data_IF_979488128599
#
_entry.id   IF_979488128599
#
_cell.length_a   1.000
_cell.length_b   1.000
_cell.length_c   1.000
_cell.angle_alpha   90.00
_cell.angle_beta   90.00
_cell.angle_gamma   90.00
#
_symmetry.space_group_name_H-M   'P 1'
#
loop_
_entity.id
_entity.type
_entity.pdbx_description
1 polymer ?
#
# COMPACT_ATOMS: atom_id res chain seq x y z
N UNK A 1 -6.22 -13.20 -14.82
CA UNK A 1 -5.68 -13.58 -16.19
C UNK A 1 -6.37 -12.24 -16.76
N UNK A 2 -5.36 -12.32 -17.79
CA UNK A 2 -5.92 -11.17 -18.59
C UNK A 2 -5.58 -9.99 -18.74
N UNK A 3 -4.06 -9.50 -18.07
CA UNK A 3 -3.84 -8.18 -18.10
C UNK A 3 -3.50 -7.78 -19.30
N UNK A 4 -3.08 -9.12 -20.34
CA UNK A 4 -2.88 -8.60 -22.04
C UNK A 4 -3.42 -7.56 -22.48
N UNK A 5 -4.85 -7.61 -22.25
CA UNK A 5 -5.84 -6.79 -22.58
C UNK A 5 -5.99 -5.26 -22.57
N UNK A 6 -4.74 -4.90 -21.16
CA UNK A 6 -4.05 -3.52 -21.07
C UNK A 6 -3.40 -2.97 -21.72
N UNK A 7 -2.10 -4.00 -22.58
CA UNK A 7 -1.03 -3.43 -23.41
C UNK A 7 -1.51 -3.43 -24.39
N UNK A 8 -0.31 -2.50 -25.15
CA UNK A 8 -0.81 -1.94 -26.91
C UNK A 8 -0.99 -3.17 -28.31
N UNK A 9 -1.98 -2.69 -28.97
CA UNK A 9 -2.70 -3.61 -29.72
C UNK A 9 -1.36 -4.36 -30.56
N UNK A 10 -0.23 -3.78 -30.68
CA UNK A 10 0.83 -4.25 -31.62
C UNK A 10 2.13 -5.14 -30.25
N UNK A 11 1.36 -5.18 -29.17
CA UNK A 11 2.88 -5.83 -28.30
C UNK A 11 2.64 -7.43 -28.15
N UNK A 12 4.11 -7.80 -28.35
CA UNK A 12 4.23 -9.04 -28.53
C UNK A 12 4.03 -9.96 -28.01
N UNK A 13 3.21 -10.02 -26.57
CA UNK A 13 2.99 -10.76 -25.93
C UNK A 13 0.96 -10.53 -25.79
N UNK A 14 0.24 -9.98 -26.74
CA UNK A 14 -0.98 -10.32 -27.09
C UNK A 14 -1.03 -11.91 -27.72
N UNK A 15 0.36 -11.67 -28.71
CA UNK A 15 -0.12 -13.02 -29.89
C UNK A 15 0.68 -14.55 -28.95
N UNK A 16 1.07 -13.99 -28.10
CA UNK A 16 1.93 -15.40 -26.96
C UNK A 16 0.66 -15.84 -26.40
N UNK A 17 0.10 -16.69 -27.14
CA UNK A 17 -0.60 -17.88 -26.68
C UNK A 17 0.11 -19.19 -25.86
N UNK A 18 1.20 -19.45 -26.29
CA UNK A 18 2.13 -20.71 -25.41
C UNK A 18 2.43 -20.27 -24.28
N UNK A 19 2.94 -19.11 -23.62
CA UNK A 19 3.36 -18.28 -22.46
C UNK A 19 2.16 -18.19 -21.52
N UNK A 20 0.71 -18.02 -21.89
CA UNK A 20 0.03 -17.66 -21.06
C UNK A 20 -0.87 -18.94 -21.31
N UNK A 21 -2.16 -18.08 -21.65
CA UNK A 21 -3.69 -19.06 -21.43
C UNK A 21 -3.91 -19.96 -22.74
N UNK A 22 -2.67 -20.28 -23.86
CA UNK A 22 -3.49 -20.80 -24.64
C UNK A 22 -4.26 -20.28 -25.61
N UNK A 23 -4.22 -18.93 -25.48
CA UNK A 23 -4.91 -18.01 -26.43
C UNK A 23 -4.48 -16.52 -27.22
N UNK A 24 -4.58 -16.34 -28.56
CA UNK A 24 -4.51 -14.77 -28.75
C UNK A 24 -5.30 -13.76 -27.57
N UNK A 25 -4.62 -12.51 -27.30
CA UNK A 25 -5.60 -11.56 -26.90
C UNK A 25 -5.87 -10.60 -28.04
N UNK A 26 -6.91 -10.77 -28.20
CA UNK A 26 -7.53 -9.58 -29.33
C UNK A 26 -8.39 -8.57 -29.46
N UNK A 27 -8.92 -8.92 -28.28
CA UNK A 27 -9.92 -7.82 -26.84
C UNK A 27 -9.21 -6.26 -26.59
N UNK A 28 -10.02 -5.40 -26.63
CA UNK A 28 -9.72 -4.16 -26.16
C UNK A 28 -9.28 -4.01 -24.86
N UNK A 29 -8.62 -3.10 -23.98
CA UNK A 29 -9.01 -2.48 -22.73
C UNK A 29 -10.35 -2.45 -22.31
N UNK A 30 -11.14 -3.10 -20.88
CA UNK A 30 -12.42 -2.57 -20.72
C UNK A 30 -12.29 -1.08 -20.51
N UNK A 31 -13.43 -0.76 -21.35
CA UNK A 31 -13.83 1.03 -20.85
C UNK A 31 -14.56 0.99 -19.66
N UNK A 32 -13.74 2.09 -19.42
CA UNK A 32 -14.37 2.87 -17.73
C UNK A 32 -15.67 3.26 -17.70
N UNK A 33 -16.14 2.35 -16.85
CA UNK A 33 -17.76 2.56 -16.91
C UNK A 33 -18.31 3.90 -16.29
N UNK A 34 -19.19 4.89 -17.01
CA UNK A 34 -19.60 6.35 -16.82
C UNK A 34 -20.25 6.04 -15.36
N UNK A 35 -20.47 6.87 -14.71
CA UNK A 35 -21.27 7.45 -13.81
C UNK A 35 -22.60 7.49 -13.90
N UNK A 36 -23.21 7.96 -15.13
CA UNK A 36 -24.06 7.96 -15.56
C UNK A 36 -24.91 6.61 -15.74
N UNK A 37 -24.05 5.24 -16.91
CA UNK A 37 -24.33 4.23 -16.85
C UNK A 37 -24.05 3.20 -15.61
N UNK A 38 -23.57 3.67 -14.13
CA UNK A 38 -23.79 3.10 -12.97
C UNK A 38 -24.77 3.65 -12.07
N UNK A 39 -24.93 4.49 -12.19
CA UNK A 39 -26.30 5.05 -11.82
C UNK A 39 -27.41 4.47 -12.30
N UNK A 40 -27.69 4.30 -13.48
CA UNK A 40 -28.56 3.15 -14.75
C UNK A 40 -28.73 1.84 -14.22
N UNK A 41 -27.61 1.42 -13.84
CA UNK A 41 -27.76 -0.08 -13.58
C UNK A 41 -28.14 -0.10 -12.15
N UNK A 42 -28.05 0.73 -10.94
CA UNK A 42 -28.50 0.45 -9.73
C UNK A 42 -30.15 1.25 -9.67
N UNK A 43 -30.06 1.94 -10.59
CA UNK A 43 -31.66 2.55 -10.10
C UNK A 43 -32.79 1.86 -9.69
N UNK A 44 -32.85 0.26 -10.44
CA UNK A 44 -33.91 -0.67 -10.00
C UNK A 44 -34.03 -1.59 -9.27
N UNK A 45 -32.44 -1.07 -8.44
CA UNK A 45 -32.00 -2.30 -7.02
C UNK A 45 -32.80 -1.40 -6.18
N UNK A 46 -33.41 -2.31 -4.98
CA UNK A 46 -33.85 -2.40 -3.80
C UNK A 46 -32.59 -2.54 -2.65
N UNK A 47 -31.95 -1.40 -2.51
CA UNK A 47 -31.30 -2.30 -1.11
C UNK A 47 -31.64 -1.96 -0.09
N UNK A 48 -32.06 -3.00 0.96
CA UNK A 48 -32.24 -3.42 1.95
C UNK A 48 -31.52 -3.57 2.90
N UNK A 49 -31.15 -2.67 4.00
CA UNK A 49 -29.87 -2.74 4.83
C UNK A 49 -30.11 -3.39 5.76
N UNK A 50 -29.09 -4.46 5.53
CA UNK A 50 -29.35 -5.95 6.50
C UNK A 50 -29.64 -6.98 6.05
N UNK A 51 -29.93 -7.09 4.74
CA UNK A 51 -30.53 -8.26 4.11
C UNK A 51 -29.49 -8.42 2.84
N UNK A 52 -28.94 -9.78 2.57
CA UNK A 52 -28.46 -9.83 1.15
C UNK A 52 -29.16 -9.68 -0.01
N UNK A 53 -29.74 -8.79 -0.93
CA UNK A 53 -30.50 -9.10 -2.17
C UNK A 53 -30.24 -10.25 -2.64
N UNK A 54 -31.94 -10.50 -2.75
CA UNK A 54 -32.72 -11.84 -3.42
C UNK A 54 -32.18 -11.70 -4.93
N UNK A 55 -31.56 -12.48 -5.57
CA UNK A 55 -30.93 -12.16 -6.96
C UNK A 55 -32.78 -12.17 -7.66
N UNK A 56 -32.94 -11.06 -8.42
CA UNK A 56 -33.82 -10.63 -9.28
C UNK A 56 -33.22 -11.34 -10.49
N UNK A 57 -34.44 -12.53 -10.80
CA UNK A 57 -34.10 -12.87 -12.14
C UNK A 57 -34.20 -12.21 -13.26
N UNK A 58 -33.31 -12.60 -14.48
CA UNK A 58 -33.44 -12.14 -16.08
C UNK A 58 -33.08 -10.70 -15.94
N UNK A 59 -32.27 -9.90 -15.50
CA UNK A 59 -30.71 -9.53 -16.02
C UNK A 59 -29.64 -9.57 -15.34
N UNK A 60 -28.47 -9.35 -16.13
CA UNK A 60 -27.03 -9.56 -15.58
C UNK A 60 -27.38 -9.83 -13.79
N UNK A 61 -26.97 -11.16 -13.53
CA UNK A 61 -26.80 -11.49 -11.86
C UNK A 61 -26.30 -10.02 -10.76
N UNK A 62 -27.43 -9.57 -10.64
CA UNK A 62 -26.65 -8.59 -9.54
C UNK A 62 -25.98 -8.85 -9.04
N UNK A 63 -24.61 -7.76 -9.32
CA UNK A 63 -23.41 -7.75 -8.51
C UNK A 63 -23.25 -6.86 -7.29
N UNK A 64 -24.35 -5.83 -7.42
CA UNK A 64 -24.47 -5.04 -6.26
C UNK A 64 -25.29 -5.06 -5.14
N UNK A 65 -24.61 -5.35 -3.91
CA UNK A 65 -25.03 -5.47 -2.12
C UNK A 65 -25.17 -4.66 -1.96
N UNK A 66 -25.11 -3.15 -2.18
CA UNK A 66 -25.17 -2.25 -0.98
C UNK A 66 -25.05 -0.74 -2.23
N UNK A 67 -26.02 0.02 -1.65
CA UNK A 67 -25.66 1.35 -2.32
C UNK A 67 -25.14 2.34 -1.22
N UNK A 68 -23.96 3.15 -1.33
CA UNK A 68 -23.47 4.33 -0.36
C UNK A 68 -24.47 5.22 -0.54
N UNK A 69 -24.60 6.09 0.60
CA UNK A 69 -25.48 6.94 0.47
C UNK A 69 -25.03 8.36 -0.39
N UNK A 70 -23.51 8.28 -0.72
CA UNK A 70 -23.20 9.23 -1.69
C UNK A 70 -23.59 9.16 -3.27
N UNK A 71 -24.57 7.96 -3.43
CA UNK A 71 -24.72 7.97 -5.38
C UNK A 71 -25.64 9.44 -4.67
N UNK A 72 -26.20 9.71 -3.90
CA UNK A 72 -27.28 10.66 -4.00
C UNK A 72 -27.05 11.99 -4.29
N UNK A 73 -25.71 11.95 -3.90
CA UNK A 73 -24.58 13.60 -4.00
C UNK A 73 -25.11 13.93 -5.60
N UNK A 74 -25.41 15.26 -5.98
CA UNK A 74 -25.66 15.92 -6.53
C UNK A 74 -24.12 15.73 -7.92
N UNK A 75 -23.38 15.76 -7.61
CA UNK A 75 -22.11 15.11 -8.55
C UNK A 75 -21.63 14.03 -8.46
N UNK A 76 -22.06 13.26 -8.04
CA UNK A 76 -21.81 11.38 -8.09
C UNK A 76 -21.67 11.15 -9.44
N UNK A 77 -22.37 11.58 -9.97
CA UNK A 77 -22.79 11.17 -11.77
C UNK A 77 -21.50 11.20 -11.80
N UNK A 78 -20.90 12.47 -12.07
CA UNK A 78 -19.62 13.42 -12.60
C UNK A 78 -18.09 13.05 -11.71
N UNK A 79 -18.70 12.06 -10.56
CA UNK A 79 -16.91 11.82 -10.06
C UNK A 79 -16.12 10.87 -10.86
N UNK A 80 -15.04 11.25 -11.40
CA UNK A 80 -13.91 10.14 -11.63
C UNK A 80 -13.22 8.84 -10.77
N UNK A 81 -13.45 9.76 -9.34
CA UNK A 81 -12.91 8.92 -8.14
C UNK A 81 -14.06 8.32 -7.71
N UNK A 82 -14.91 7.30 -7.88
CA UNK A 82 -16.05 7.01 -7.07
C UNK A 82 -15.87 5.75 -6.05
N UNK A 83 -14.98 5.00 -6.17
CA UNK A 83 -14.50 3.69 -5.49
C UNK A 83 -13.20 4.17 -4.17
N UNK A 84 -12.75 5.16 -4.69
CA UNK A 84 -11.38 5.10 -4.15
C UNK A 84 -10.50 4.02 -3.95
N UNK A 85 -9.93 3.28 -4.39
CA UNK A 85 -9.09 2.14 -3.91
C UNK A 85 -8.25 1.79 -2.97
N UNK A 86 -8.15 1.46 -1.88
CA UNK A 86 -7.15 1.54 -0.70
C UNK A 86 -6.06 1.28 -1.25
N UNK A 87 -4.82 1.66 -1.72
CA UNK A 87 -3.85 1.77 -1.72
C UNK A 87 -2.99 0.53 -0.89
N UNK A 88 -3.49 1.09 0.74
CA UNK A 88 -2.72 0.75 2.03
C UNK A 88 -3.00 -1.16 2.29
N UNK A 89 -4.35 -0.91 1.32
CA UNK A 89 -4.55 -2.93 1.86
C UNK A 89 -4.35 -3.86 0.14
N UNK A 90 -4.35 -2.90 -0.68
CA UNK A 90 -3.63 -3.82 -2.01
C UNK A 90 -2.03 -3.79 -1.82
N UNK A 91 -1.61 -2.68 -1.36
CA UNK A 91 0.01 -3.27 -1.27
C UNK A 91 0.11 -4.29 -0.34
N UNK A 92 -0.84 -4.17 0.19
CA UNK A 92 -0.42 -4.97 1.97
C UNK A 92 -0.59 -6.30 1.38
N UNK A 93 -1.82 -6.62 0.28
CA UNK A 93 -2.24 -8.10 0.26
C UNK A 93 -1.24 -8.39 -1.09
N UNK A 94 -0.73 -7.35 -2.20
CA UNK A 94 0.27 -7.89 -2.94
C UNK A 94 1.44 -8.27 -2.18
N UNK A 95 1.80 -7.87 -1.31
CA UNK A 95 3.00 -7.76 -0.45
C UNK A 95 2.87 -9.30 0.57
N UNK A 96 1.58 -9.64 0.48
CA UNK A 96 1.57 -10.99 1.55
C UNK A 96 1.43 -12.36 0.41
N UNK A 97 0.95 -11.85 -0.89
CA UNK A 97 0.98 -13.24 -2.20
C UNK A 97 1.72 -13.32 -2.39
N UNK A 98 3.05 -12.27 -2.44
CA UNK A 98 4.22 -12.39 -2.66
C UNK A 98 4.93 -13.24 -1.88
N UNK A 99 4.97 -12.40 -0.39
CA UNK A 99 5.69 -13.61 0.46
C UNK A 99 5.56 -15.19 0.63
N UNK A 100 4.29 -14.97 0.44
CA UNK A 100 3.34 -16.44 1.12
C UNK A 100 3.61 -17.57 -0.29
N UNK A 101 3.63 -16.92 -1.17
CA UNK A 101 3.70 -17.96 -2.63
C UNK A 101 5.22 -18.28 -2.82
N UNK A 102 6.28 -17.09 -2.55
CA UNK A 102 7.48 -17.16 -2.98
C UNK A 102 8.30 -18.36 -1.94
N UNK A 103 7.72 -18.39 -0.39
CA UNK A 103 8.62 -18.85 0.39
C UNK A 103 7.24 -20.16 0.70
N UNK A 104 6.74 -20.62 -0.53
CA UNK A 104 5.88 -21.61 -0.11
C UNK A 104 5.71 -22.17 1.20
N UNK A 105 4.44 -21.47 1.58
CA UNK A 105 4.01 -20.92 3.15
C UNK A 105 2.75 -21.31 3.04
N UNK A 106 2.73 -22.73 3.64
CA UNK A 106 1.17 -23.36 3.79
C UNK A 106 0.09 -22.50 2.78
N UNK A 107 -1.02 -23.10 3.56
CA UNK A 107 -2.23 -22.89 2.88
C UNK A 107 -2.73 -21.04 2.28
N UNK A 108 -1.76 -20.25 2.60
CA UNK A 108 -1.58 -18.75 2.08
C UNK A 108 -1.07 -18.64 1.13
N UNK A 109 -0.16 -19.99 0.26
CA UNK A 109 0.55 -19.98 -0.71
C UNK A 109 -0.96 -20.16 -2.13
N UNK A 110 -0.36 -19.09 -3.36
CA UNK A 110 -0.75 -18.66 -4.11
C UNK A 110 -0.10 -20.07 -4.75
N UNK A 111 0.74 -20.91 -4.55
CA UNK A 111 0.81 -22.66 -5.59
C UNK A 111 0.29 -23.13 -4.75
N UNK A 112 -0.62 -24.02 -4.41
CA UNK A 112 -1.28 -25.05 -4.39
C UNK A 112 -2.17 -25.91 -5.48
N UNK A 113 -2.81 -27.12 -4.89
CA UNK A 113 -3.25 -28.15 -5.57
C UNK A 113 -4.66 -27.63 -6.27
N UNK A 114 -4.94 -26.90 -6.00
CA UNK A 114 -6.44 -26.37 -6.74
C UNK A 114 -5.90 -25.44 -7.82
N UNK A 115 -5.16 -24.63 -7.84
CA UNK A 115 -4.36 -23.96 -8.46
C UNK A 115 -3.79 -24.65 -9.56
N UNK A 116 -2.74 -25.77 -9.09
CA UNK A 116 -2.43 -26.76 -10.21
C UNK A 116 -3.30 -27.71 -10.91
N UNK A 117 -4.65 -28.00 -10.19
CA UNK A 117 -6.10 -28.52 -10.72
C UNK A 117 -6.03 -27.64 -12.25
N UNK A 118 -6.61 -25.91 -11.85
CA UNK A 118 -7.19 -25.31 -12.69
C UNK A 118 -5.78 -25.05 -13.91
N UNK A 119 -4.51 -25.73 -13.54
CA UNK A 119 -3.54 -25.14 -15.05
C UNK A 119 -4.12 -26.76 -15.94
N UNK A 120 -4.07 -27.73 -15.57
CA UNK A 120 -4.31 -29.11 -16.18
C UNK A 120 -5.61 -28.73 -16.65
N UNK A 121 -7.06 -27.95 -15.68
CA UNK A 121 -8.82 -28.06 -17.02
C UNK A 121 -8.05 -27.10 -17.84
N UNK A 122 -7.12 -25.93 -17.70
CA UNK A 122 -6.93 -24.83 -18.61
C UNK A 122 -6.06 -25.64 -20.22
N UNK A 123 -5.26 -26.73 -19.53
CA UNK A 123 -4.39 -27.52 -20.72
C UNK A 123 -3.34 -26.37 -20.98
N UNK A 124 -2.66 -25.65 -19.64
CA UNK A 124 -1.19 -25.02 -19.97
C UNK A 124 -0.60 -25.57 -18.94
N UNK A 125 1.10 -25.22 -19.37
CA UNK A 125 2.43 -25.79 -18.68
C UNK A 125 1.77 -26.92 -18.00
N UNK A 126 1.96 -27.93 -18.70
CA UNK A 126 1.84 -29.41 -18.36
C UNK A 126 2.81 -29.96 -17.58
N UNK A 127 4.16 -29.58 -17.63
CA UNK A 127 4.82 -29.69 -16.66
C UNK A 127 4.99 -29.51 -14.84
N UNK A 128 3.90 -28.46 -15.21
CA UNK A 128 3.30 -28.04 -13.68
C UNK A 128 2.34 -28.92 -13.27
N UNK A 129 1.56 -30.05 -13.72
CA UNK A 129 0.82 -30.73 -12.96
C UNK A 129 0.61 -31.41 -12.24
N UNK A 130 -0.22 -31.46 -11.49
CA UNK A 130 -0.53 -32.70 -10.05
C UNK A 130 -0.14 -33.78 -10.77
N UNK A 131 0.90 -34.52 -10.02
CA UNK A 131 1.04 -36.12 -10.36
C UNK A 131 0.81 -36.92 -9.27
N UNK A 132 0.07 -38.20 -9.33
CA UNK A 132 -0.45 -39.10 -8.46
C UNK A 132 0.14 -40.40 -8.68
N UNK A 133 1.28 -40.66 -7.29
CA UNK A 133 1.75 -41.80 -7.33
C UNK A 133 1.08 -42.65 -6.69
N UNK A 134 1.41 -43.60 -7.14
CA UNK A 134 0.98 -45.32 -6.34
C UNK A 134 0.48 -45.07 -4.81
N UNK A 135 1.00 -44.13 -3.98
CA UNK A 135 0.74 -43.73 -2.87
C UNK A 135 -1.06 -42.69 -2.66
N UNK A 136 -1.70 -42.64 -3.89
CA UNK A 136 -2.67 -42.04 -4.28
C UNK A 136 -2.43 -40.40 -3.30
N UNK A 137 -1.64 -39.90 -2.65
CA UNK A 137 -1.79 -38.46 -2.51
C UNK A 137 -1.13 -37.41 -3.65
N UNK A 138 -1.59 -36.37 -3.61
CA UNK A 138 -1.27 -35.79 -5.23
C UNK A 138 0.13 -35.31 -4.98
N UNK A 139 1.10 -35.44 -6.37
CA UNK A 139 2.70 -35.01 -5.58
C UNK A 139 2.26 -33.33 -6.55
N UNK A 140 2.85 -32.18 -6.24
CA UNK A 140 3.20 -31.23 -6.59
C UNK A 140 4.84 -30.92 -7.41
N UNK A 141 4.71 -31.01 -8.59
CA UNK A 141 6.30 -30.91 -9.37
C UNK A 141 6.69 -29.17 -8.76
N UNK A 142 7.96 -29.15 -8.42
CA UNK A 142 8.73 -28.26 -7.91
C UNK A 142 8.54 -26.79 -9.03
N UNK A 143 8.44 -25.71 -8.66
CA UNK A 143 7.79 -24.40 -9.73
C UNK A 143 9.66 -23.45 -9.27
N UNK A 144 10.07 -23.12 -10.37
CA UNK A 144 11.32 -22.10 -10.13
C UNK A 144 11.00 -20.36 -9.38
N UNK A 145 9.95 -20.69 -8.98
CA UNK A 145 9.46 -19.52 -8.06
C UNK A 145 8.87 -19.55 -6.66
N UNK A 146 9.35 -20.15 -6.46
CA UNK A 146 9.28 -21.19 -5.01
C UNK A 146 10.97 -21.40 -4.39
N UNK A 147 11.30 -20.62 -3.24
CA UNK A 147 12.48 -20.80 -2.56
C UNK A 147 12.90 -22.24 -2.05
N UNK A 148 13.81 -22.55 -2.40
CA UNK A 148 14.43 -23.73 -1.36
C UNK A 148 15.09 -23.51 -0.20
N UNK A 149 15.28 -23.96 0.94
CA UNK A 149 15.39 -23.73 2.07
C UNK A 149 16.81 -22.89 2.32
N UNK A 150 17.60 -22.99 1.91
CA UNK A 150 18.68 -21.96 1.86
C UNK A 150 18.47 -20.44 1.11
N UNK A 151 17.68 -20.54 0.03
CA UNK A 151 17.08 -18.94 -0.61
C UNK A 151 16.57 -18.83 0.61
N UNK A 152 15.19 -19.39 1.25
CA UNK A 152 14.66 -18.94 2.36
C UNK A 152 15.49 -18.43 3.65
N UNK A 153 16.45 -19.21 4.05
CA UNK A 153 17.31 -18.75 5.08
C UNK A 153 17.84 -17.40 4.61
N UNK A 154 18.62 -17.30 3.73
CA UNK A 154 19.18 -15.82 3.26
C UNK A 154 18.00 -14.75 3.11
N UNK A 155 17.15 -14.72 2.67
CA UNK A 155 15.45 -14.26 2.70
C UNK A 155 15.18 -13.63 4.23
N UNK A 156 15.14 -14.80 4.67
CA UNK A 156 15.16 -14.02 6.52
C UNK A 156 16.30 -13.48 7.09
N UNK A 157 17.11 -13.92 6.81
CA UNK A 157 18.54 -13.49 7.28
C UNK A 157 19.06 -11.18 6.63
N UNK A 158 18.06 -11.42 5.52
CA UNK A 158 18.20 -9.59 5.21
C UNK A 158 16.78 -9.09 6.38
N UNK A 159 15.71 -9.53 6.26
CA UNK A 159 14.81 -8.97 6.86
C UNK A 159 15.17 -9.22 8.65
N UNK A 160 15.83 -9.87 8.80
CA UNK A 160 16.25 -9.89 10.54
C UNK A 160 16.99 -9.18 10.74
N UNK A 161 18.14 -8.65 10.04
CA UNK A 161 19.41 -8.25 10.17
C UNK A 161 18.81 -6.06 9.65
N UNK A 162 17.73 -6.04 9.19
CA UNK A 162 17.10 -4.63 8.77
C UNK A 162 17.59 -4.20 9.92
N UNK A 163 17.96 -3.26 9.65
CA UNK A 163 17.61 -1.71 11.03
C UNK A 163 16.95 -0.45 9.76
N UNK A 164 16.29 0.45 11.11
CA UNK A 164 15.64 1.73 10.44
C UNK A 164 16.14 2.68 11.24
N UNK A 165 15.84 4.06 10.94
CA UNK A 165 15.46 5.33 12.19
C UNK A 165 14.82 4.92 12.91
N UNK A 166 14.91 5.49 13.67
CA UNK A 166 13.71 5.30 14.79
C UNK A 166 12.64 6.06 14.13
N UNK A 167 11.30 5.82 14.76
CA UNK A 167 10.05 5.96 13.69
C UNK A 167 9.83 5.83 12.51
N UNK A 168 10.86 5.48 11.70
CA UNK A 168 10.14 5.06 10.42
C UNK A 168 9.56 3.24 10.40
N UNK A 169 9.92 2.61 11.05
CA UNK A 169 9.51 0.85 10.73
C UNK A 169 9.41 0.43 11.81
N UNK A 170 8.82 -0.43 12.25
CA UNK A 170 8.63 -1.32 13.29
C UNK A 170 9.25 -2.37 13.44
N UNK A 171 9.97 -3.24 14.23
CA UNK A 171 11.21 -3.95 14.23
C UNK A 171 10.47 -5.28 13.55
N UNK A 172 10.55 -5.49 12.60
CA UNK A 172 10.59 -6.51 11.26
C UNK A 172 11.20 -8.03 11.96
N UNK A 173 12.49 -8.07 12.75
CA UNK A 173 12.87 -8.93 12.77
C UNK A 173 11.80 -9.80 13.77
N UNK A 174 11.22 -9.22 14.80
CA UNK A 174 10.11 -9.37 15.63
C UNK A 174 8.99 -10.52 14.94
N UNK A 175 8.15 -10.14 13.85
CA UNK A 175 7.38 -10.67 12.93
C UNK A 175 8.67 -12.15 11.94
N UNK A 176 9.61 -12.51 12.60
CA UNK A 176 10.25 -14.00 11.92
C UNK A 176 10.75 -14.84 12.83
N UNK A 177 9.84 -16.12 12.81
CA UNK A 177 10.20 -16.78 13.82
C UNK A 177 9.86 -18.65 13.07
N UNK A 178 11.32 -18.97 14.05
CA UNK A 178 10.89 -20.76 13.02
C UNK A 178 11.08 -20.68 11.31
N UNK A 179 11.56 -19.87 10.65
CA UNK A 179 11.67 -19.76 9.20
C UNK A 179 10.28 -19.68 8.61
N UNK A 180 9.47 -18.46 9.48
CA UNK A 180 8.00 -18.20 9.14
C UNK A 180 7.80 -17.01 9.48
N UNK A 181 6.95 -15.72 8.78
CA UNK A 181 6.62 -14.83 8.44
C UNK A 181 5.31 -15.01 9.60
N UNK A 182 4.70 -14.27 10.53
CA UNK A 182 3.46 -13.38 10.68
C UNK A 182 3.26 -12.39 11.87
N UNK A 183 2.37 -11.76 11.74
CA UNK A 183 1.95 -10.48 12.58
C UNK A 183 2.41 -9.49 11.80
N UNK A 184 2.98 -9.58 10.57
CA UNK A 184 3.24 -8.22 9.86
C UNK A 184 2.22 -7.55 9.85
N UNK A 185 2.17 -6.11 10.10
CA UNK A 185 1.28 -5.04 10.18
C UNK A 185 1.52 -4.42 8.37
N UNK A 186 0.48 -3.26 8.19
CA UNK A 186 0.32 -2.92 6.54
C UNK A 186 1.41 -2.04 6.55
N UNK A 187 1.85 -1.52 7.79
CA UNK A 187 2.81 -0.59 7.37
C UNK A 187 4.56 -1.47 6.86
N UNK A 188 4.29 -2.27 7.86
CA UNK A 188 5.49 -3.47 7.58
C UNK A 188 5.81 -3.81 5.99
N UNK A 189 4.38 -3.99 5.22
CA UNK A 189 4.00 -4.87 4.50
C UNK A 189 4.83 -3.45 3.23
N UNK A 190 4.49 -2.33 3.66
CA UNK A 190 4.77 -1.03 2.90
C UNK A 190 6.40 -1.20 2.64
N UNK A 191 6.64 -1.03 3.72
CA UNK A 191 8.43 -0.79 3.65
C UNK A 191 9.23 -2.00 3.40
N UNK A 192 8.46 -3.24 3.54
CA UNK A 192 8.87 -4.75 2.84
C UNK A 192 8.88 -4.48 0.96
N UNK A 193 7.65 -4.07 0.66
CA UNK A 193 7.10 -3.84 -0.51
C UNK A 193 8.83 -2.81 -1.03
N UNK A 194 9.45 -1.62 -0.63
CA UNK A 194 9.20 -0.27 -1.59
C UNK A 194 11.06 -0.65 -1.28
N UNK A 195 11.40 -1.06 0.05
CA UNK A 195 12.52 -0.59 0.47
C UNK A 195 13.57 -2.94 0.48
N UNK A 196 13.09 -3.37 0.81
CA UNK A 196 13.31 -4.47 1.87
C UNK A 196 13.55 -5.48 0.27
N UNK A 197 12.15 -5.75 -0.13
CA UNK A 197 11.89 -7.57 -1.09
C UNK A 197 12.85 -7.05 -2.24
N UNK A 198 13.03 -6.07 -2.79
CA UNK A 198 14.25 -6.34 -3.65
C UNK A 198 15.29 -7.18 -3.71
N UNK A 199 15.94 -6.33 -2.59
CA UNK A 199 17.10 -6.90 -1.47
C UNK A 199 17.34 -7.72 -1.33
N UNK A 200 16.23 -8.58 -0.37
CA UNK A 200 15.87 -9.96 -0.31
C UNK A 200 15.92 -10.82 -0.81
N UNK A 201 15.54 -10.15 -2.05
CA UNK A 201 15.30 -11.68 -3.39
C UNK A 201 16.85 -11.35 -4.75
N UNK A 202 17.44 -10.68 -4.53
CA UNK A 202 18.64 -10.36 -5.16
C UNK A 202 19.22 -11.48 -5.27
N UNK A 203 19.93 -12.74 -4.49
CA UNK A 203 20.19 -14.12 -4.05
C UNK A 203 19.17 -15.07 -3.86
N UNK A 204 18.01 -15.17 -3.45
CA UNK A 204 17.16 -16.14 -3.21
C UNK A 204 16.42 -16.84 -3.89
N UNK A 205 16.32 -16.16 -5.32
CA UNK A 205 14.97 -16.51 -6.59
C UNK A 205 16.02 -16.15 -7.89
N UNK A 206 14.92 -17.11 -8.65
CA UNK A 206 15.82 -16.77 -10.36
C UNK A 206 15.29 -15.65 -10.88
N UNK A 207 16.34 -15.71 -11.41
CA UNK A 207 16.65 -14.02 -12.33
C UNK A 207 15.33 -13.29 -12.95
N UNK A 208 14.75 -14.36 -13.56
CA UNK A 208 13.60 -13.84 -14.08
C UNK A 208 12.29 -13.21 -13.08
N UNK A 209 12.02 -14.23 -12.12
CA UNK A 209 10.91 -13.75 -11.03
C UNK A 209 11.69 -12.40 -9.94
N UNK A 210 13.29 -12.35 -9.94
CA UNK A 210 13.49 -11.57 -9.34
C UNK A 210 13.34 -9.79 -10.26
N UNK A 211 13.10 -10.02 -11.45
CA UNK A 211 13.87 -9.20 -12.15
C UNK A 211 11.96 -8.29 -12.64
N UNK A 212 11.23 -9.58 -12.25
CA UNK A 212 9.50 -8.67 -12.26
C UNK A 212 9.48 -8.30 -11.35
N UNK A 213 9.87 -8.84 -10.26
CA UNK A 213 9.45 -8.19 -8.47
C UNK A 213 10.03 -6.94 -8.40
N UNK A 214 11.09 -6.68 -8.80
CA UNK A 214 11.86 -5.43 -8.36
C UNK A 214 11.28 -4.23 -9.35
N UNK A 215 10.54 -4.39 -10.61
CA UNK A 215 9.90 -3.30 -11.23
C UNK A 215 8.72 -3.13 -10.48
N UNK A 216 8.10 -4.38 -9.78
CA UNK A 216 6.38 -3.88 -9.27
C UNK A 216 7.11 -3.21 -8.10
N UNK A 217 7.83 -3.71 -7.38
CA UNK A 217 8.31 -2.78 -6.09
C UNK A 217 8.86 -1.39 -6.42
N UNK A 218 9.22 -1.23 -7.46
CA UNK A 218 9.86 -0.16 -8.44
C UNK A 218 8.44 1.05 -8.61
N UNK A 219 6.96 0.26 -9.40
CA UNK A 219 6.21 0.75 -9.40
C UNK A 219 5.63 1.11 -8.36
N UNK A 220 5.37 0.34 -7.07
CA UNK A 220 4.86 1.30 -5.57
C UNK A 220 5.98 2.19 -5.13
N UNK A 221 7.14 1.96 -5.28
CA UNK A 221 8.04 3.05 -4.74
C UNK A 221 7.77 4.31 -5.11
N UNK A 222 7.60 4.19 -6.56
CA UNK A 222 7.23 5.60 -7.34
C UNK A 222 5.43 6.24 -7.51
N UNK A 223 4.70 5.27 -7.49
CA UNK A 223 3.48 5.87 -6.99
C UNK A 223 2.83 6.18 -5.99
N UNK A 224 3.69 6.19 -4.47
CA UNK A 224 3.91 6.42 -3.38
C UNK A 224 4.77 7.24 -3.29
N UNK A 225 5.63 8.01 -4.12
CA UNK A 225 5.82 9.21 -4.32
C UNK A 225 5.76 10.45 -3.53
N UNK A 226 6.19 11.32 -2.88
CA UNK A 226 5.68 12.50 -2.21
C UNK A 226 5.36 13.46 -3.28
N UNK A 227 6.06 13.40 -4.45
CA UNK A 227 5.73 14.32 -5.31
C UNK A 227 5.20 13.48 -6.81
N UNK A 228 4.24 13.71 -7.47
CA UNK A 228 3.73 12.89 -8.84
C UNK A 228 3.83 13.53 -9.77
N UNK A 229 4.56 13.65 -10.68
CA UNK A 229 4.46 14.04 -12.63
C UNK A 229 3.46 13.39 -13.28
N UNK A 230 2.79 14.12 -14.06
CA UNK A 230 1.71 13.43 -14.91
C UNK A 230 2.48 12.58 -15.91
N UNK A 231 3.66 12.77 -16.74
CA UNK A 231 4.13 12.13 -17.58
C UNK A 231 4.45 10.78 -17.14
N UNK A 232 5.08 11.05 -15.57
CA UNK A 232 5.68 9.92 -14.88
C UNK A 232 4.65 9.13 -14.35
N UNK A 233 3.03 9.16 -14.50
CA UNK A 233 1.71 8.16 -14.03
C UNK A 233 1.83 7.83 -15.12
N UNK A 234 1.91 8.29 -16.18
CA UNK A 234 1.07 8.09 -17.89
C UNK A 234 2.46 6.73 -17.94
N UNK A 235 3.10 6.93 -17.60
CA UNK A 235 4.42 5.87 -18.09
C UNK A 235 4.26 4.81 -16.87
N UNK A 236 3.74 5.11 -15.89
CA UNK A 236 3.17 3.91 -15.28
C UNK A 236 2.16 2.63 -15.14
N UNK A 237 1.42 3.84 -15.66
CA UNK A 237 0.21 3.13 -16.35
C UNK A 237 0.69 2.08 -17.30
N UNK A 238 1.63 2.35 -18.21
CA UNK A 238 2.02 1.43 -19.62
C UNK A 238 3.19 0.25 -18.78
N UNK A 239 3.98 0.77 -18.01
CA UNK A 239 5.00 -0.10 -17.07
C UNK A 239 4.00 -1.00 -16.28
N UNK A 240 2.53 -0.81 -15.65
CA UNK A 240 2.36 -2.07 -14.76
C UNK A 240 1.61 -3.12 -15.26
N UNK A 241 0.51 -2.64 -16.59
CA UNK A 241 0.41 -3.45 -17.55
C UNK A 241 1.37 -4.51 -18.25
N UNK A 242 2.21 -4.32 -18.43
CA UNK A 242 3.26 -4.71 -18.97
C UNK A 242 4.30 -5.88 -17.79
N UNK A 243 4.37 -5.37 -16.49
CA UNK A 243 4.63 -5.85 -15.62
C UNK A 243 3.63 -6.99 -14.95
N UNK A 244 2.58 -7.08 -14.68
CA UNK A 244 1.52 -7.68 -14.39
C UNK A 244 1.49 -8.89 -15.46
N UNK A 245 1.48 -8.82 -17.31
CA UNK A 245 1.49 -9.34 -17.98
C UNK A 245 2.40 -10.54 -18.12
N UNK A 246 4.22 -9.73 -17.46
CA UNK A 246 5.12 -10.37 -17.65
C UNK A 246 4.78 -11.76 -16.00
N UNK A 247 4.30 -11.31 -15.16
CA UNK A 247 4.13 -12.21 -14.07
C UNK A 247 2.93 -13.05 -14.32
N UNK A 248 2.25 -12.73 -14.92
CA UNK A 248 1.31 -13.73 -15.57
C UNK A 248 1.67 -14.96 -16.17
N UNK A 249 3.18 -14.74 -17.24
CA UNK A 249 3.98 -16.16 -17.53
C UNK A 249 4.18 -16.51 -16.28
N UNK A 250 5.04 -16.62 -15.14
CA UNK A 250 5.66 -16.66 -14.26
C UNK A 250 4.74 -17.51 -13.18
N UNK A 251 3.39 -16.77 -12.45
CA UNK A 251 3.13 -17.13 -11.51
C UNK A 251 1.46 -17.92 -12.04
N UNK A 252 0.75 -18.73 -10.95
CA UNK A 252 -0.12 -19.45 -10.92
C UNK A 252 -1.54 -18.53 -11.47
N UNK A 253 -2.35 -18.97 -12.03
CA UNK A 253 -3.86 -18.14 -12.24
C UNK A 253 -4.17 -17.37 -10.80
N UNK A 254 -4.50 -18.52 -9.88
CA UNK A 254 -4.59 -18.37 -8.81
C UNK A 254 -4.07 -17.28 -7.76
N UNK A 255 -2.55 -17.00 -8.53
CA UNK A 255 -2.00 -15.60 -8.25
C UNK A 255 -2.84 -14.31 -8.15
N UNK A 256 -3.48 -14.81 -9.12
CA UNK A 256 -3.77 -12.99 -9.23
C UNK A 256 -5.54 -12.72 -9.36
N UNK A 257 -5.30 -12.49 -7.80
CA UNK A 257 -6.49 -11.99 -7.18
C UNK A 257 -6.99 -10.28 -7.43
N UNK A 258 -8.08 -10.51 -6.89
CA UNK A 258 -8.91 -9.35 -7.33
C UNK A 258 -7.80 -7.77 -6.73
N UNK A 259 -6.96 -8.35 -5.69
CA UNK A 259 -6.38 -7.01 -4.94
C UNK A 259 -5.16 -7.04 -5.62
N UNK A 260 -4.09 -8.02 -6.37
CA UNK A 260 -3.35 -7.77 -7.40
C UNK A 260 -3.72 -7.38 -8.72
N UNK A 261 -5.29 -7.74 -9.30
CA UNK A 261 -5.69 -6.83 -10.28
C UNK A 261 -6.09 -5.24 -10.35
N UNK A 262 -6.27 -5.04 -9.33
CA UNK A 262 -6.84 -3.35 -8.88
C UNK A 262 -5.28 -2.39 -9.07
N UNK A 263 -3.80 -3.18 -8.63
CA UNK A 263 -2.60 -2.77 -8.73
C UNK A 263 -2.52 -1.95 -10.39
N UNK A 264 -3.45 -2.41 -11.36
CA UNK A 264 -3.39 -1.57 -12.81
C UNK A 264 -4.18 -0.78 -12.99
N UNK A 265 -5.13 -0.51 -12.18
CA UNK A 265 -5.81 1.12 -12.06
C UNK A 265 -5.04 1.95 -10.90
N UNK A 266 -3.99 1.82 -10.02
CA UNK A 266 -3.63 2.82 -9.24
C UNK A 266 -3.24 4.05 -9.93
N UNK A 267 -2.42 4.12 -11.23
CA UNK A 267 -1.47 4.69 -11.26
C UNK A 267 -2.78 5.32 -12.37
N UNK A 268 -3.55 5.36 -12.67
CA UNK A 268 -4.73 6.47 -13.16
C UNK A 268 -5.58 6.80 -12.31
N UNK A 269 -5.64 6.20 -10.92
CA UNK A 269 -6.31 6.62 -9.88
C UNK A 269 -5.73 7.77 -9.33
N UNK A 270 -4.43 8.06 -9.40
CA UNK A 270 -3.49 8.66 -8.67
C UNK A 270 -3.76 9.59 -9.66
N UNK A 271 -3.41 10.16 -10.86
CA UNK A 271 -3.87 11.17 -11.79
C UNK A 271 -5.07 11.61 -11.61
N UNK A 272 -6.32 11.16 -11.19
CA UNK A 272 -7.73 11.83 -11.02
C UNK A 272 -7.35 12.42 -9.32
N UNK A 273 -6.65 11.89 -8.35
CA UNK A 273 -7.19 11.74 -7.06
C UNK A 273 -5.69 12.26 -6.36
N UNK A 274 -4.64 12.76 -6.91
CA UNK A 274 -3.52 13.20 -6.60
C UNK A 274 -2.77 12.31 -5.82
N UNK A 275 -1.58 12.85 -5.12
CA UNK A 275 -1.00 11.66 -4.46
C UNK A 275 -1.42 11.01 -3.41
N UNK A 276 -1.10 9.34 -3.39
CA UNK A 276 -1.58 8.39 -2.61
C UNK A 276 -1.29 8.69 -1.11
N UNK A 277 -0.36 9.79 -0.57
CA UNK A 277 -0.46 9.73 0.87
C UNK A 277 -1.40 10.73 1.75
N UNK A 278 -2.20 11.58 0.25
CA UNK A 278 -3.40 11.65 1.24
C UNK A 278 -4.52 10.95 1.52
N UNK A 279 -4.54 9.96 0.66
CA UNK A 279 -5.81 8.57 0.70
C UNK A 279 -5.02 7.51 1.34
N UNK A 280 -4.42 7.58 2.25
CA UNK A 280 -3.78 6.47 2.91
C UNK A 280 -5.03 6.39 4.05
N UNK A 281 -4.87 5.40 4.75
CA UNK A 281 -6.09 4.69 5.35
C UNK A 281 -5.40 4.97 6.80
N UNK A 282 -4.35 4.78 6.91
CA UNK A 282 -3.29 4.64 8.43
C UNK A 282 -3.69 5.63 9.49
N UNK A 283 -3.66 7.06 9.24
CA UNK A 283 -4.40 8.48 10.35
C UNK A 283 -5.72 7.49 10.57
N UNK A 284 -6.74 7.33 9.44
CA UNK A 284 -7.90 7.21 10.08
C UNK A 284 -8.30 5.42 10.86
N UNK A 285 -7.43 4.38 10.02
CA UNK A 285 -7.22 2.91 11.12
C UNK A 285 -7.08 3.14 12.55
N UNK A 286 -5.67 4.06 12.75
CA UNK A 286 -5.07 4.04 13.87
C UNK A 286 -5.95 5.22 14.83
N UNK A 287 -7.11 6.36 14.69
CA UNK A 287 -7.98 6.97 15.26
C UNK A 287 -8.55 6.28 15.71
N UNK A 288 -9.72 5.40 14.95
CA UNK A 288 -10.48 4.54 14.91
C UNK A 288 -10.02 2.89 16.05
N UNK A 289 -8.99 2.99 16.07
CA UNK A 289 -8.26 2.34 16.75
C UNK A 289 -7.84 2.46 18.68
N UNK A 290 -7.95 3.35 18.41
CA UNK A 290 -7.99 4.47 19.36
C UNK A 290 -9.06 4.80 20.13
N UNK A 291 -10.35 5.17 19.19
CA UNK A 291 -11.83 5.35 19.71
C UNK A 291 -11.67 3.86 20.36
N UNK A 292 -11.94 2.85 19.48
CA UNK A 292 -12.14 1.51 20.38
C UNK A 292 -11.65 1.21 21.69
N UNK A 293 -10.54 1.35 21.66
CA UNK A 293 -10.06 1.29 23.25
C UNK A 293 -11.00 2.02 24.19
N UNK A 294 -11.42 2.95 23.89
CA UNK A 294 -12.73 4.20 25.35
C UNK A 294 -13.15 3.33 25.00
N UNK A 295 -13.96 2.49 24.55
CA UNK A 295 -15.44 1.44 24.76
C UNK A 295 -15.47 0.58 25.69
N UNK A 296 -15.35 1.52 27.39
CA UNK A 296 -15.16 -0.06 28.70
C UNK A 296 -16.85 -0.38 28.59
N UNK A 297 -17.69 0.57 28.25
CA UNK A 297 -19.47 -0.34 27.91
C UNK A 297 -19.41 -0.02 27.06
N UNK A 298 -20.08 -1.33 26.31
CA UNK A 298 -20.68 -1.90 24.84
C UNK A 298 -22.01 -1.40 25.27
N UNK A 299 -22.78 -1.26 26.01
CA UNK A 299 -24.34 -0.61 26.30
C UNK A 299 -24.33 0.96 25.49
N UNK A 300 -23.30 1.41 26.24
CA UNK A 300 -23.13 2.88 25.47
C UNK A 300 -22.25 3.28 25.28
N UNK A 301 -21.54 3.01 23.81
CA UNK A 301 -20.50 3.06 23.73
C UNK A 301 -19.74 4.46 23.22
N UNK A 302 -20.86 5.32 23.00
CA UNK A 302 -21.00 7.07 22.75
C UNK A 302 -20.38 8.06 23.93
N UNK A 303 -21.49 7.23 25.18
CA UNK A 303 -20.92 8.13 26.08
C UNK A 303 -19.37 7.44 26.48
N UNK A 304 -19.43 6.43 26.35
CA UNK A 304 -17.87 5.55 27.06
C UNK A 304 -16.62 6.19 26.09
N UNK A 305 -16.78 6.70 24.75
CA UNK A 305 -15.89 7.29 23.86
C UNK A 305 -15.74 8.96 24.09
N UNK A 306 -16.89 9.83 24.78
CA UNK A 306 -16.89 10.77 25.25
C UNK A 306 -16.15 11.30 26.43
N UNK A 307 -16.39 10.13 27.64
CA UNK A 307 -15.85 10.51 28.70
C UNK A 307 -14.47 10.44 28.98
N UNK A 308 -13.70 8.88 28.33
CA UNK A 308 -12.49 8.37 28.19
C UNK A 308 -11.67 9.79 27.22
N UNK A 309 -12.34 10.05 26.10
CA UNK A 309 -12.00 11.03 25.51
C UNK A 309 -11.79 12.38 26.20
N UNK A 310 -12.46 13.04 27.14
CA UNK A 310 -12.61 14.17 28.17
C UNK A 310 -11.61 13.97 28.71
N UNK A 311 -11.42 13.01 29.03
CA UNK A 311 -10.23 11.93 30.49
C UNK A 311 -8.44 12.27 29.86
N UNK A 312 -8.73 11.94 28.81
CA UNK A 312 -7.40 12.06 28.14
C UNK A 312 -7.09 13.28 27.45
N UNK A 313 -8.05 14.03 27.07
CA UNK A 313 -7.27 15.32 26.69
C UNK A 313 -7.08 15.99 27.96
N UNK A 314 -7.72 16.31 29.21
CA UNK A 314 -7.33 17.00 30.43
C UNK A 314 -6.47 16.16 30.99
N UNK A 315 -6.09 15.01 30.96
CA UNK A 315 -4.60 14.15 31.25
C UNK A 315 -3.50 15.02 30.32
N UNK A 316 -3.55 15.15 29.07
CA UNK A 316 -2.48 15.58 28.18
C UNK A 316 -2.44 17.12 28.33
N UNK A 317 -3.48 17.43 28.57
CA UNK A 317 -3.00 19.07 29.12
C UNK A 317 -2.59 19.28 30.63
N UNK A 318 -2.93 18.34 31.77
CA UNK A 318 -2.04 18.54 32.68
C UNK A 318 -0.81 17.69 32.40
N UNK A 319 -0.35 17.21 32.07
CA UNK A 319 1.24 16.36 31.21
C UNK A 319 2.02 17.76 30.92
N UNK A 320 1.57 18.84 30.17
CA UNK A 320 2.43 19.99 29.40
C UNK A 320 2.75 20.93 30.87
N UNK A 321 2.19 21.14 31.85
CA UNK A 321 2.12 22.29 32.66
C UNK A 321 2.63 21.05 34.53
N UNK A 322 2.77 19.94 34.48
CA UNK A 322 3.50 19.30 34.73
C UNK A 322 5.43 18.50 34.77
N UNK A 323 6.02 19.71 35.04
CA UNK A 323 7.51 19.65 34.16
C UNK A 323 8.16 18.18 35.18
N UNK A 324 8.45 17.50 35.15
CA UNK A 324 9.71 16.87 34.68
C UNK A 324 9.28 15.10 35.78
N UNK A 325 7.99 14.76 35.30
CA UNK A 325 7.90 13.62 35.65
C UNK A 325 7.60 12.89 33.80
N UNK A 326 8.86 11.66 34.28
CA UNK A 326 8.52 10.70 32.99
C UNK A 326 7.37 10.47 32.69
N UNK A 327 7.36 10.75 31.78
CA UNK A 327 5.93 11.24 30.68
C UNK A 327 5.37 9.17 30.06
N UNK A 328 6.56 8.34 30.90
CA UNK A 328 6.35 7.16 30.48
C UNK A 328 5.37 6.06 30.57
N UNK A 329 4.24 6.81 31.69
CA UNK A 329 3.22 5.66 31.60
C UNK A 329 1.69 6.13 30.94
N UNK A 330 1.73 6.78 30.18
CA UNK A 330 0.75 7.12 29.45
C UNK A 330 0.81 7.53 27.78
N UNK A 331 1.95 7.48 27.40
CA UNK A 331 2.32 7.88 26.17
C UNK A 331 2.91 6.62 25.12
N UNK A 332 2.12 5.17 25.29
CA UNK A 332 2.62 3.82 24.32
C UNK A 332 1.89 4.10 22.82
N UNK A 333 1.50 5.22 22.23
CA UNK A 333 0.69 5.36 21.12
C UNK A 333 1.16 6.57 20.09
N UNK A 334 1.91 7.43 20.85
CA UNK A 334 2.45 9.12 20.01
C UNK A 334 3.85 7.93 18.86
N UNK A 335 3.41 8.21 17.89
CA UNK A 335 4.29 8.16 16.93
C UNK A 335 4.82 9.77 17.26
N UNK A 336 5.72 9.92 17.70
CA UNK A 336 6.11 11.64 17.98
C UNK A 336 6.23 12.34 16.50
N UNK A 337 5.09 13.31 16.75
CA UNK A 337 4.96 14.25 15.68
C UNK A 337 5.23 15.42 16.64
N UNK A 338 5.59 15.53 17.84
CA UNK A 338 6.34 16.55 19.10
C UNK A 338 7.71 16.53 18.64
N UNK A 339 7.83 17.23 18.03
CA UNK A 339 9.95 17.59 17.89
C UNK A 339 9.92 18.45 19.40
N UNK A 340 10.92 17.22 20.05
CA UNK A 340 11.65 17.77 21.38
C UNK A 340 12.26 18.59 21.24
N UNK A 341 12.23 19.66 21.37
CA UNK A 341 13.80 21.02 21.69
C UNK A 341 14.26 20.86 23.04
N UNK A 342 15.02 20.11 22.69
CA UNK A 342 15.91 20.06 24.41
C UNK A 342 17.64 20.54 24.35
N UNK A 343 17.64 21.77 23.86
CA UNK A 343 18.76 22.38 24.17
C UNK A 343 19.06 24.26 24.65
N UNK A 344 19.65 25.14 25.62
CA UNK A 344 19.70 26.15 25.61
C UNK A 344 18.83 27.76 25.18
N UNK A 345 18.24 27.89 26.89
CA UNK A 345 18.18 29.40 26.71
C UNK A 345 18.87 30.26 25.65
N UNK A 346 17.68 30.80 25.27
CA UNK A 346 17.50 31.66 24.92
C UNK A 346 16.58 31.88 23.44
N UNK A 347 15.45 32.96 23.42
CA UNK A 347 14.34 32.76 22.80
C UNK A 347 14.82 32.55 21.13
N UNK A 348 15.34 32.28 20.38
CA UNK A 348 15.88 31.83 18.96
C UNK A 348 14.39 32.30 18.08
N UNK A 349 14.62 33.21 17.51
CA UNK A 349 13.50 33.85 17.04
C UNK A 349 12.90 33.18 15.44
N UNK A 350 13.92 31.59 15.31
CA UNK A 350 13.71 31.38 13.76
C UNK A 350 14.21 29.61 14.68
N UNK A 351 13.17 29.21 15.18
CA UNK A 351 13.12 27.71 15.79
C UNK A 351 13.91 27.18 13.75
N UNK A 352 14.44 25.92 14.11
CA UNK A 352 15.16 25.26 13.35
C UNK A 352 13.68 23.98 12.86
N UNK A 353 12.77 24.27 12.21
CA UNK A 353 11.35 23.27 11.84
C UNK A 353 12.00 22.66 10.78
N UNK A 354 12.02 21.26 11.24
CA UNK A 354 12.49 19.83 10.53
C UNK A 354 13.86 19.54 10.39
N UNK A 355 14.31 18.27 10.26
CA UNK A 355 15.15 17.33 9.62
C UNK A 355 15.36 17.44 7.80
N UNK A 356 16.22 17.82 7.19
CA UNK A 356 16.24 17.76 5.86
C UNK A 356 17.05 16.53 5.79
N UNK A 357 15.98 15.89 4.87
CA UNK A 357 16.35 14.20 4.22
C UNK A 357 16.99 14.19 3.27
N UNK A 358 18.20 13.87 2.74
CA UNK A 358 19.33 13.97 1.55
C UNK A 358 20.51 14.47 1.74
N UNK A 359 21.67 14.28 0.91
CA UNK A 359 22.88 14.72 0.84
C UNK A 359 22.40 16.10 0.65
N UNK A 360 23.33 16.89 1.51
CA UNK A 360 23.47 18.35 2.01
C UNK A 360 24.60 19.12 0.96
N UNK A 361 23.68 19.94 0.06
CA UNK A 361 24.71 20.65 -0.59
C UNK A 361 24.75 22.39 0.44
N UNK A 362 26.22 22.11 0.54
CA UNK A 362 26.50 23.55 1.05
C UNK A 362 26.88 24.26 0.43
N UNK A 363 26.38 25.57 -0.09
CA UNK A 363 26.77 26.78 -0.90
C UNK A 363 27.24 27.83 0.16
N UNK A 364 28.33 28.60 -0.20
CA UNK A 364 28.80 29.71 0.62
C UNK A 364 27.49 30.70 0.06
N UNK A 365 27.18 31.95 0.94
CA UNK A 365 27.01 33.32 0.53
C UNK A 365 27.84 33.86 0.32
N UNK A 366 27.56 34.62 -0.76
CA UNK A 366 28.21 35.79 -0.85
C UNK A 366 27.77 37.06 -0.17
N UNK A 367 28.63 38.04 0.54
CA UNK A 367 28.52 38.98 1.06
C UNK A 367 27.33 40.00 0.72
N UNK A 368 27.24 40.09 -0.99
CA UNK A 368 26.17 40.69 -1.22
C UNK A 368 24.47 39.82 -0.74
N UNK A 369 24.16 38.72 -1.31
CA UNK A 369 23.12 37.58 -0.89
C UNK A 369 23.45 38.12 0.38
N UNK A 370 24.27 37.42 1.48
CA UNK A 370 24.24 38.15 2.67
C UNK A 370 23.59 38.85 3.44
N UNK A 371 23.79 40.33 2.97
CA UNK A 371 23.20 41.64 3.40
C UNK A 371 21.63 41.44 2.46
N UNK A 372 21.56 41.08 1.38
CA UNK A 372 19.94 40.83 1.30
C UNK A 372 19.57 40.19 2.03
N UNK A 373 19.56 38.78 2.62
CA UNK A 373 19.04 37.85 3.11
C UNK A 373 18.43 38.57 4.67
N UNK A 374 19.80 39.06 5.43
CA UNK A 374 19.48 39.82 6.61
C UNK A 374 18.93 41.31 6.19
N UNK A 375 18.51 42.03 5.09
CA UNK A 375 17.80 43.15 5.17
C UNK A 375 16.17 42.34 5.20
N UNK A 376 16.23 41.46 4.42
CA UNK A 376 14.68 40.49 4.36
C UNK A 376 14.34 40.65 5.15
N UNK A 377 14.77 39.75 6.08
CA UNK A 377 14.37 39.12 7.87
C UNK A 377 13.99 40.49 8.58
N UNK A 378 14.91 41.61 8.60
CA UNK A 378 14.71 42.54 9.33
C UNK A 378 13.66 43.20 9.30
N UNK A 379 13.31 43.32 7.57
CA UNK A 379 12.36 44.50 7.40
C UNK A 379 10.77 43.52 6.92
N UNK A 380 11.07 41.91 7.17
CA UNK A 380 9.73 41.20 6.98
C UNK A 380 9.55 40.44 8.01
N UNK A 381 10.01 40.68 9.13
CA UNK A 381 9.71 39.72 10.73
C UNK A 381 9.05 40.54 11.78
N UNK A 382 7.63 40.46 11.98
CA UNK A 382 6.40 41.21 12.75
C UNK A 382 7.20 40.64 14.05
N UNK A 383 7.92 40.47 14.65
CA UNK A 383 9.07 40.04 16.10
C UNK A 383 9.39 41.47 16.62
N UNK A 384 9.16 41.62 17.93
CA UNK A 384 9.09 42.63 19.13
C UNK A 384 10.72 42.53 19.26
N UNK A 385 11.06 41.46 18.97
CA UNK A 385 12.53 41.91 19.16
C UNK A 385 13.32 42.30 18.11
N UNK A 386 13.01 42.24 16.69
CA UNK A 386 13.43 42.46 15.33
C UNK A 386 13.51 43.94 15.64
N UNK A 387 12.17 44.29 15.98
CA UNK A 387 11.91 45.55 15.62
C UNK A 387 12.62 46.48 16.66
N UNK A 388 13.25 46.11 17.71
CA UNK A 388 14.12 46.97 18.95
C UNK A 388 15.55 46.98 17.79
N UNK A 389 15.81 46.29 16.76
CA UNK A 389 17.28 46.42 15.95
C UNK A 389 16.73 47.79 15.08
N UNK A 390 15.96 47.63 14.69
CA UNK A 390 15.33 48.61 13.38
C UNK A 390 15.37 49.99 14.03
N UNK A 391 15.26 50.05 14.88
CA UNK A 391 16.00 51.55 15.81
C UNK A 391 16.87 52.16 16.15
#
# INVERSE_FOLDING_TARGET
>A
MGHRRFLKLRHKYRNDAKSFDGTKETRLAPCLVSGSLVLNQIKDIKFIVGQSSEGVSGVMKNTWKKRSIFFNLPYWESNLVRHNLDVMHIEKNVCDNLIYTLLGLGKKSKDNLEARLDLKDMKIRPSLWPQYPASGRAYLPATFFIMSLKEKELFFEVLQNAKFPHGYASNISRCIRKRNISGLKTHDCHVIMQELLSLALRRSIDKRVNSVIIKLCTFFRALCSKELKLDELKLLEEKISEILSTMEKLFLPGFFTIMVHLVIHLAAEAEHAGPVHYRWMYPIERYLATLKSYVHNCACPEGSIAEAYIANECLTFCSRYLEGGDSRFYCSRKCDDDIEHATSKEKCLFPTVGESYGGVDVFELDEKIWLQAHRHVLFNCDSEVVENYKN
#
